data_IF_501332842586
#
_entry.id   IF_501332842586
#
_cell.length_a   1.000
_cell.length_b   1.000
_cell.length_c   1.000
_cell.angle_alpha   90.00
_cell.angle_beta   90.00
_cell.angle_gamma   90.00
#
_symmetry.space_group_name_H-M   'P 1'
#
loop_
_entity.id
_entity.type
_entity.pdbx_description
1 polymer ?
#
# COMPACT_ATOMS: atom_id res chain seq x y z
N UNK A 1 3.27 -3.67 -16.29
CA UNK A 1 4.17 -2.53 -15.24
C UNK A 1 3.93 -3.39 -13.81
N UNK A 2 4.90 -3.04 -12.98
CA UNK A 2 5.09 -2.85 -11.88
C UNK A 2 5.23 -1.63 -11.20
N UNK A 3 4.48 -0.63 -10.58
CA UNK A 3 4.29 0.28 -9.47
C UNK A 3 4.36 0.18 -8.09
N UNK A 4 4.79 1.18 -7.30
CA UNK A 4 4.64 1.16 -6.12
C UNK A 4 3.82 2.65 -5.19
N UNK A 5 3.51 2.04 -4.06
CA UNK A 5 2.75 3.31 -4.12
C UNK A 5 2.88 3.29 -2.62
N UNK A 6 3.73 4.32 -2.28
CA UNK A 6 4.30 4.45 -0.58
C UNK A 6 3.66 5.60 -0.39
N UNK A 7 3.27 5.23 1.61
CA UNK A 7 2.29 5.80 2.22
C UNK A 7 2.87 6.07 3.44
N UNK A 8 3.36 7.45 3.79
CA UNK A 8 3.51 7.95 4.97
C UNK A 8 3.87 9.82 4.77
N UNK A 9 3.51 10.20 5.67
CA UNK A 9 3.28 11.92 6.38
C UNK A 9 4.86 12.03 6.42
N UNK A 10 5.47 11.25 7.39
CA UNK A 10 6.87 11.51 7.38
C UNK A 10 7.92 11.62 6.53
N UNK A 11 7.82 10.95 5.47
CA UNK A 11 8.48 10.77 4.31
C UNK A 11 8.21 12.33 3.37
N UNK A 12 7.13 12.76 3.51
CA UNK A 12 7.16 13.62 2.52
C UNK A 12 7.29 15.15 3.40
N UNK A 13 7.69 14.69 4.97
CA UNK A 13 7.82 15.98 5.62
C UNK A 13 9.27 16.05 6.05
N UNK A 14 10.06 14.82 5.34
CA UNK A 14 11.60 14.71 5.64
C UNK A 14 12.03 14.57 6.67
N UNK A 15 11.06 13.84 7.92
CA UNK A 15 11.26 13.06 8.60
C UNK A 15 12.25 11.99 8.87
N UNK A 16 11.58 11.02 7.79
CA UNK A 16 12.31 9.85 7.67
C UNK A 16 12.86 10.08 6.07
N UNK A 17 14.06 9.42 5.95
CA UNK A 17 14.28 9.04 4.14
C UNK A 17 13.97 7.67 3.67
N UNK A 18 13.16 8.17 2.35
CA UNK A 18 12.70 7.04 1.97
C UNK A 18 13.36 6.31 1.27
N UNK A 19 13.05 4.47 1.97
CA UNK A 19 14.39 3.67 1.49
C UNK A 19 13.52 2.17 0.94
N UNK A 20 11.91 2.92 0.92
CA UNK A 20 11.18 1.61 0.78
C UNK A 20 11.09 0.97 -0.71
N UNK A 21 11.11 2.16 -2.04
CA UNK A 21 11.58 2.03 -2.88
C UNK A 21 13.34 1.30 -3.28
N UNK A 22 14.27 1.66 -2.83
CA UNK A 22 15.71 1.13 -3.11
C UNK A 22 15.43 -0.20 -2.41
N UNK A 23 14.76 -0.82 -1.19
CA UNK A 23 14.79 -1.82 -0.38
C UNK A 23 13.79 -2.90 -1.85
N UNK A 24 12.79 -2.40 -2.10
CA UNK A 24 11.91 -3.39 -3.02
C UNK A 24 12.45 -3.49 -4.78
N UNK A 25 13.02 -2.44 -5.41
CA UNK A 25 13.85 -2.34 -6.63
C UNK A 25 15.52 -2.92 -6.28
N UNK A 26 15.90 -3.44 -4.85
CA UNK A 26 17.24 -4.25 -5.25
C UNK A 26 16.60 -5.87 -4.79
N UNK A 27 15.68 -5.82 -3.96
CA UNK A 27 14.94 -7.33 -3.83
C UNK A 27 14.53 -7.85 -5.55
N UNK A 28 14.07 -7.04 -5.98
CA UNK A 28 13.39 -7.49 -7.63
C UNK A 28 14.85 -7.85 -8.31
N UNK A 29 15.53 -6.83 -8.22
CA UNK A 29 16.73 -6.86 -8.98
C UNK A 29 18.04 -8.51 -8.78
N UNK A 30 17.52 -8.69 -7.33
CA UNK A 30 18.14 -9.94 -7.22
C UNK A 30 17.74 -11.25 -7.80
N UNK A 31 16.82 -11.28 -7.93
CA UNK A 31 15.37 -11.90 -8.30
C UNK A 31 15.59 -12.28 -9.86
N UNK A 32 16.12 -11.23 -10.58
CA UNK A 32 16.16 -11.21 -12.01
C UNK A 32 14.57 -10.90 -12.60
N UNK A 33 13.81 -10.07 -11.74
CA UNK A 33 12.60 -9.45 -11.82
C UNK A 33 12.31 -8.45 -12.77
N UNK A 34 11.17 -7.86 -13.10
CA UNK A 34 11.07 -6.48 -13.26
C UNK A 34 11.35 -5.26 -12.34
N UNK A 35 12.02 -4.13 -13.15
CA UNK A 35 11.59 -3.27 -12.23
C UNK A 35 10.60 -2.45 -12.14
N UNK A 36 10.71 -1.87 -10.89
CA UNK A 36 9.39 -0.85 -10.74
C UNK A 36 9.40 0.16 -12.19
N UNK A 37 8.43 0.72 -12.57
CA UNK A 37 8.51 1.91 -13.61
C UNK A 37 7.62 3.10 -13.04
N UNK A 38 7.27 2.94 -12.19
CA UNK A 38 6.69 3.96 -11.39
C UNK A 38 6.28 4.10 -10.30
N UNK A 39 6.94 5.35 -8.97
CA UNK A 39 6.32 5.32 -7.70
C UNK A 39 5.51 6.24 -7.18
N UNK A 40 5.08 6.16 -6.58
CA UNK A 40 4.05 7.74 -5.92
C UNK A 40 4.16 7.12 -4.93
N UNK A 41 4.69 8.86 -4.15
CA UNK A 41 4.75 8.61 -2.60
C UNK A 41 3.37 9.57 -2.01
N UNK A 42 2.05 9.34 -1.14
CA UNK A 42 1.33 9.98 -0.82
C UNK A 42 1.20 10.44 0.71
N UNK A 43 0.34 10.87 1.49
CA UNK A 43 -0.24 11.51 2.91
C UNK A 43 -0.83 9.98 3.42
N UNK A 44 -0.53 9.25 4.82
CA UNK A 44 -1.41 8.76 5.18
C UNK A 44 -3.27 9.33 5.43
N UNK A 45 -3.72 9.47 4.44
CA UNK A 45 -4.97 10.34 4.10
C UNK A 45 -5.81 9.81 3.25
N UNK A 46 -6.85 9.09 3.41
CA UNK A 46 -7.92 8.29 2.75
C UNK A 46 -7.81 8.46 1.36
N UNK A 47 -8.45 10.29 0.75
CA UNK A 47 -8.57 10.93 -0.22
C UNK A 47 -7.14 10.80 -0.90
N UNK A 48 -6.43 10.88 -0.82
CA UNK A 48 -4.89 10.82 -1.29
C UNK A 48 -4.71 9.37 -1.99
N UNK A 49 -4.21 8.03 -0.91
CA UNK A 49 -4.65 7.29 -1.35
C UNK A 49 -5.42 6.63 -2.48
N UNK A 50 -6.40 6.21 -2.58
CA UNK A 50 -7.65 6.54 -3.21
C UNK A 50 -7.27 6.84 -4.45
N UNK A 51 -7.14 8.21 -4.62
CA UNK A 51 -6.83 9.35 -5.99
C UNK A 51 -5.19 8.63 -6.69
N UNK A 52 -4.55 8.09 -5.56
CA UNK A 52 -3.15 7.43 -6.25
C UNK A 52 -3.14 6.07 -6.88
N UNK A 53 -4.22 5.49 -5.97
CA UNK A 53 -4.46 3.72 -6.50
C UNK A 53 -5.48 4.01 -7.46
N UNK A 54 -6.61 4.45 -7.95
CA UNK A 54 -6.95 4.67 -9.12
C UNK A 54 -6.09 5.36 -10.45
N UNK A 55 -5.09 6.27 -9.67
CA UNK A 55 -4.08 6.61 -10.61
C UNK A 55 -3.17 5.72 -11.41
N UNK A 56 -2.95 4.66 -10.40
CA UNK A 56 -2.19 3.68 -10.71
C UNK A 56 -2.86 2.51 -12.03
N UNK A 57 -4.17 2.19 -11.30
CA UNK A 57 -4.70 1.58 -11.93
C UNK A 57 -5.21 1.83 -13.27
N UNK A 58 -5.00 2.69 -13.76
CA UNK A 58 -5.64 3.67 -15.12
C UNK A 58 -4.26 3.42 -15.97
N UNK A 59 -3.17 2.93 -15.85
CA UNK A 59 -2.28 2.90 -16.69
C UNK A 59 -2.14 0.99 -16.93
N UNK A 60 -3.04 0.09 -16.02
CA UNK A 60 -3.35 -1.10 -15.99
C UNK A 60 -2.04 -1.79 -15.82
N UNK A 61 -1.28 -1.87 -14.75
CA UNK A 61 0.03 -2.31 -13.99
C UNK A 61 -0.60 -4.14 -14.13
N UNK A 62 0.53 -4.60 -13.98
CA UNK A 62 0.39 -5.97 -13.51
C UNK A 62 0.79 -6.10 -12.27
N UNK A 63 1.15 -5.45 -11.82
CA UNK A 63 1.15 -5.75 -9.93
C UNK A 63 1.47 -4.01 -9.14
N UNK A 64 0.71 -3.44 -8.47
CA UNK A 64 0.91 -2.31 -7.40
C UNK A 64 1.36 -3.08 -6.32
N UNK A 65 2.82 -2.56 -5.59
CA UNK A 65 2.90 -2.67 -4.36
C UNK A 65 3.10 -1.41 -3.54
N UNK A 66 1.76 -1.32 -2.11
CA UNK A 66 1.89 -0.68 -1.45
C UNK A 66 2.78 -0.76 -0.17
N UNK A 67 2.85 0.26 0.59
CA UNK A 67 4.00 0.37 1.92
C UNK A 67 3.51 1.37 2.42
N UNK A 68 3.97 1.47 4.30
CA UNK A 68 3.11 2.22 4.77
C UNK A 68 1.60 2.24 5.35
N UNK A 69 1.00 2.73 6.42
CA UNK A 69 -0.48 2.72 6.62
C UNK A 69 -1.29 1.42 7.15
N UNK A 70 -0.15 0.37 7.32
CA UNK A 70 -0.49 -0.81 7.96
C UNK A 70 -0.44 -1.52 8.96
N UNK A 71 -0.19 -0.50 10.45
CA UNK A 71 -0.31 -0.77 10.96
C UNK A 71 -1.16 -0.66 12.10
N UNK A 72 -1.51 -1.02 13.88
CA UNK A 72 -2.90 -1.11 14.08
C UNK A 72 -3.26 0.04 14.67
N UNK A 73 -2.95 1.25 14.29
CA UNK A 73 -2.90 2.81 14.57
C UNK A 73 -4.63 3.25 14.09
N UNK A 74 -5.44 4.11 14.17
CA UNK A 74 -6.64 4.54 14.03
C UNK A 74 -5.81 5.43 12.83
N UNK A 75 -5.30 6.20 11.92
CA UNK A 75 -4.72 6.66 11.25
C UNK A 75 -4.00 5.94 10.05
N UNK A 76 -3.99 4.38 10.75
CA UNK A 76 -3.33 3.30 9.50
C UNK A 76 -4.49 3.06 8.38
N UNK A 77 -4.92 3.83 7.57
CA UNK A 77 -5.49 4.15 6.38
C UNK A 77 -5.34 3.52 4.96
N UNK A 78 -4.49 2.44 4.78
CA UNK A 78 -3.96 2.07 3.88
C UNK A 78 -5.28 0.68 3.28
N UNK A 79 -5.74 -0.07 3.76
CA UNK A 79 -6.54 -0.76 3.57
C UNK A 79 -7.61 -0.78 3.35
N UNK A 80 -8.30 -0.06 4.25
CA UNK A 80 -9.73 0.46 4.12
C UNK A 80 -9.36 1.52 2.35
N UNK A 81 -8.55 2.29 2.57
CA UNK A 81 -8.52 3.16 1.00
C UNK A 81 -7.95 2.45 -0.16
N UNK A 82 -7.52 1.25 0.11
CA UNK A 82 -7.43 0.48 -1.33
C UNK A 82 -9.19 -0.62 -1.11
N UNK A 83 -9.17 -0.91 -0.52
CA UNK A 83 -10.52 -1.72 -0.34
C UNK A 83 -12.09 -0.96 -0.89
N UNK A 84 -11.91 0.82 -0.62
CA UNK A 84 -12.88 1.46 -1.41
C UNK A 84 -12.17 2.57 -2.93
N UNK A 85 -10.98 1.85 -3.05
CA UNK A 85 -10.37 2.27 -4.28
C UNK A 85 -10.45 1.64 -5.37
N UNK A 86 -11.00 -0.12 -4.77
CA UNK A 86 -11.18 -0.82 -5.94
C UNK A 86 -13.12 -1.50 -5.85
N UNK A 87 -13.66 -0.19 -4.64
CA UNK A 87 -14.91 -1.04 -4.46
C UNK A 87 -15.34 -2.16 -4.23
N UNK A 88 -14.76 -2.77 -3.46
CA UNK A 88 -14.46 -4.22 -2.76
C UNK A 88 -14.79 -4.14 -1.01
N UNK A 89 -15.33 -4.99 -0.91
CA UNK A 89 -16.01 -4.92 1.05
C UNK A 89 -14.62 -5.18 1.53
N UNK A 90 -14.63 -4.47 2.74
CA UNK A 90 -13.59 -4.93 3.85
C UNK A 90 -13.72 -6.13 4.90
N UNK A 91 -13.19 -7.07 5.04
CA UNK A 91 -13.71 -7.65 5.84
C UNK A 91 -12.71 -8.24 7.17
N UNK A 92 -13.06 -7.40 8.23
CA UNK A 92 -12.13 -7.56 9.66
C UNK A 92 -12.41 -9.16 10.06
N UNK A 93 -11.05 -9.46 10.20
CA UNK A 93 -11.05 -10.91 10.94
C UNK A 93 -10.59 -11.13 12.20
N UNK A 94 -10.95 -11.06 13.18
CA UNK A 94 -10.59 -11.23 14.37
C UNK A 94 -10.05 -13.16 14.63
N UNK A 95 -9.15 -12.61 15.56
CA UNK A 95 -8.49 -14.17 15.91
C UNK A 95 -8.21 -13.85 17.15
N UNK A 96 -8.66 -15.34 17.95
CA UNK A 96 -8.56 -15.15 19.24
C UNK A 96 -7.16 -16.17 19.74
N UNK A 97 -6.74 -14.62 19.87
CA UNK A 97 -5.28 -14.90 20.61
C UNK A 97 -5.09 -13.68 21.87
N UNK A 98 -4.43 -13.84 22.57
CA UNK A 98 -4.50 -12.91 24.15
C UNK A 98 -3.81 -11.61 23.35
N UNK A 99 -3.46 -10.76 22.16
CA UNK A 99 -3.22 -9.99 21.25
C UNK A 99 -4.35 -9.74 20.05
N UNK A 100 -4.84 -9.07 20.43
CA UNK A 100 -5.80 -8.43 19.31
C UNK A 100 -5.20 -8.22 18.13
N UNK A 101 -5.06 -9.43 17.57
CA UNK A 101 -4.15 -8.81 16.26
C UNK A 101 -5.49 -8.86 14.95
N UNK A 102 -6.11 -7.68 14.60
CA UNK A 102 -6.87 -7.96 13.45
C UNK A 102 -6.10 -8.54 12.20
N UNK A 103 -6.52 -9.30 11.13
CA UNK A 103 -6.12 -9.28 10.09
C UNK A 103 -7.37 -8.92 8.93
N UNK A 104 -7.00 -8.03 8.06
CA UNK A 104 -7.61 -7.11 6.82
C UNK A 104 -7.49 -8.24 5.76
N UNK A 105 -9.15 -8.52 4.88
CA UNK A 105 -9.22 -9.28 3.91
C UNK A 105 -10.13 -8.34 2.94
N UNK A 106 -9.49 -7.95 1.70
CA UNK A 106 -10.35 -7.12 0.72
C UNK A 106 -11.08 -8.27 -0.25
N UNK A 107 -12.37 -8.44 0.10
CA UNK A 107 -12.98 -9.57 -0.87
C UNK A 107 -13.21 -9.15 -2.05
N UNK A 108 -12.79 -10.40 -3.42
CA UNK A 108 -13.00 -10.07 -4.27
C UNK A 108 -11.91 -9.69 -5.14
N UNK A 109 -10.65 -9.21 -4.30
CA UNK A 109 -9.39 -9.19 -4.89
C UNK A 109 -8.49 -10.34 -5.64
N UNK A 110 -9.09 -10.47 -6.96
CA UNK A 110 -8.58 -11.76 -7.97
C UNK A 110 -6.86 -11.14 -8.65
#
# INVERSE_FOLDING_TARGET
>A
MISILIIGDELLEGFTSEKNLFIISNFLKTYKKRLPQKAIIVKDNKEEIVKAIRSLLSEKPKVIITTGGIGPTEDDLTIESISYALNLKLLKISFETEIEKYKYVIDGLN
#
